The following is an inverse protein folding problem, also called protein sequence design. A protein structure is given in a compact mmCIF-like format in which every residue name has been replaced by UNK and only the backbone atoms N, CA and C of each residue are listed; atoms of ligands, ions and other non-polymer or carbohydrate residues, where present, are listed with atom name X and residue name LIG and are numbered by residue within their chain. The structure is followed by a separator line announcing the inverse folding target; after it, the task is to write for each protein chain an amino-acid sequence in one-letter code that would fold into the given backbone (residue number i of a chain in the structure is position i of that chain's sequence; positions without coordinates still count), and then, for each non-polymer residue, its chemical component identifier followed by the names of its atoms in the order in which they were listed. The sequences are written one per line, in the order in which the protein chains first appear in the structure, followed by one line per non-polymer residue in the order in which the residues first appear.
data_IF_067942929701
#
_entry.id   IF_067942929701
#
_cell.length_a   1.000
_cell.length_b   1.000
_cell.length_c   1.000
_cell.angle_alpha   90.00
_cell.angle_beta   90.00
_cell.angle_gamma   90.00
#
_symmetry.space_group_name_H-M   'P 1'
#
loop_
_entity.id
_entity.type
_entity.pdbx_description
1 polymer ?
#
# COMPACT_ATOMS: atom_id res chain seq x y z
N UNK A 1 -13.39 -28.91 11.33
CA UNK A 1 -13.98 -29.11 10.19
C UNK A 1 -15.07 -28.47 10.66
N UNK A 2 -15.71 -27.94 9.70
CA UNK A 2 -16.95 -26.98 9.96
C UNK A 2 -18.15 -27.17 8.37
N UNK A 3 -19.37 -27.80 8.53
CA UNK A 3 -19.80 -28.03 7.89
C UNK A 3 -19.68 -28.46 6.06
N UNK A 4 -19.07 -29.78 6.78
CA UNK A 4 -18.64 -30.80 5.56
C UNK A 4 -16.85 -29.97 5.07
N UNK A 5 -16.13 -28.92 5.48
CA UNK A 5 -14.92 -28.48 4.85
C UNK A 5 -14.41 -28.76 6.41
N UNK A 6 -12.65 -29.10 6.32
CA UNK A 6 -11.83 -28.84 6.54
C UNK A 6 -10.79 -28.35 5.88
N UNK A 7 -9.92 -27.71 6.96
CA UNK A 7 -8.84 -27.05 7.12
C UNK A 7 -7.65 -27.55 7.79
N UNK A 8 -6.14 -28.31 7.66
CA UNK A 8 -5.10 -29.25 8.19
C UNK A 8 -4.53 -27.92 8.05
N UNK A 9 -4.12 -27.85 9.66
CA UNK A 9 -2.86 -27.08 10.13
C UNK A 9 -1.86 -27.82 10.61
N UNK A 10 -0.97 -28.38 9.69
CA UNK A 10 -0.36 -29.41 9.60
C UNK A 10 0.82 -29.71 10.97
N UNK A 11 1.18 -28.48 11.54
CA UNK A 11 2.03 -28.41 13.13
C UNK A 11 1.68 -26.82 13.26
N UNK A 12 2.41 -26.66 14.25
CA UNK A 12 2.50 -25.05 14.83
C UNK A 12 4.00 -25.27 15.05
N UNK A 13 4.34 -24.42 14.16
CA UNK A 13 5.86 -24.20 14.34
C UNK A 13 6.25 -22.99 15.82
N UNK A 14 7.00 -23.69 16.62
CA UNK A 14 7.24 -22.58 17.17
C UNK A 14 7.75 -20.75 17.20
N UNK A 15 8.43 -21.45 15.86
CA UNK A 15 9.67 -19.80 15.10
C UNK A 15 7.92 -18.74 15.03
N UNK A 16 6.83 -19.37 14.15
CA UNK A 16 5.73 -18.46 13.67
C UNK A 16 4.50 -18.43 15.47
N UNK A 17 4.70 -18.58 16.69
CA UNK A 17 3.92 -18.66 17.84
C UNK A 17 3.40 -17.46 17.88
N UNK A 18 4.00 -16.40 17.28
CA UNK A 18 3.71 -15.12 17.38
C UNK A 18 2.62 -14.86 16.56
N UNK A 19 2.40 -15.53 15.27
CA UNK A 19 1.18 -15.11 14.40
C UNK A 19 0.36 -16.48 14.49
N UNK A 20 -0.14 -17.52 15.63
CA UNK A 20 -1.03 -18.16 15.79
C UNK A 20 -2.36 -18.12 15.99
N UNK A 21 -2.66 -16.83 16.57
CA UNK A 21 -3.94 -16.05 16.83
C UNK A 21 -4.62 -16.02 14.66
N UNK A 22 -3.51 -15.49 14.11
CA UNK A 22 -3.60 -14.97 12.84
C UNK A 22 -4.12 -16.33 11.72
N UNK A 23 -3.12 -17.55 12.11
CA UNK A 23 -3.04 -18.73 11.44
C UNK A 23 -4.39 -19.73 11.78
N UNK A 24 -4.88 -19.35 13.36
CA UNK A 24 -6.38 -19.51 13.66
C UNK A 24 -7.14 -19.25 12.97
N UNK A 25 -6.99 -18.08 13.04
CA UNK A 25 -8.33 -16.84 12.79
C UNK A 25 -8.82 -17.30 10.79
N UNK A 26 -7.65 -17.85 10.10
CA UNK A 26 -7.38 -17.66 8.97
C UNK A 26 -7.82 -19.14 9.05
N UNK A 27 -7.82 -20.23 9.05
CA UNK A 27 -8.28 -21.47 9.32
C UNK A 27 -9.84 -21.27 9.57
N UNK A 28 -9.76 -20.34 10.68
CA UNK A 28 -11.34 -20.50 10.66
C UNK A 28 -12.06 -19.84 9.54
N UNK A 29 -11.52 -19.04 9.09
CA UNK A 29 -12.56 -18.06 7.60
C UNK A 29 -12.55 -18.79 6.63
N UNK A 30 -11.57 -19.86 6.38
CA UNK A 30 -11.53 -20.74 5.09
C UNK A 30 -12.28 -21.38 5.47
N UNK A 31 -12.60 -22.12 6.29
CA UNK A 31 -13.43 -23.35 6.77
C UNK A 31 -15.13 -22.64 6.74
N UNK A 32 -15.44 -21.41 6.74
CA UNK A 32 -16.76 -20.54 7.14
C UNK A 32 -16.97 -19.96 6.12
N UNK A 33 -16.00 -19.62 4.88
CA UNK A 33 -16.36 -18.40 3.72
C UNK A 33 -16.73 -19.76 2.26
N UNK A 34 -17.60 -19.88 2.08
CA UNK A 34 -18.06 -20.39 1.16
C UNK A 34 -17.34 -20.55 -0.39
N UNK A 35 -16.79 -18.85 -0.26
CA UNK A 35 -16.10 -18.51 -1.86
C UNK A 35 -14.97 -18.33 -1.12
N UNK A 36 -14.04 -18.29 -2.01
CA UNK A 36 -12.61 -17.30 -1.55
C UNK A 36 -12.51 -16.39 -1.89
N UNK A 37 -12.15 -15.62 -1.61
CA UNK A 37 -12.42 -14.00 -2.30
C UNK A 37 -11.36 -13.86 -3.08
N UNK A 38 -11.67 -12.91 -4.30
CA UNK A 38 -11.17 -13.04 -5.45
C UNK A 38 -10.38 -11.78 -5.43
N UNK A 39 -9.06 -11.37 -5.35
CA UNK A 39 -7.96 -10.05 -5.09
C UNK A 39 -7.54 -9.93 -6.83
N UNK A 40 -8.04 -8.79 -7.42
CA UNK A 40 -7.82 -8.34 -8.37
C UNK A 40 -6.26 -7.11 -8.43
N UNK A 41 -5.13 -7.68 -8.55
CA UNK A 41 -3.96 -6.94 -8.35
C UNK A 41 -3.55 -5.91 -9.83
N UNK A 42 -3.25 -4.59 -9.89
CA UNK A 42 -2.91 -4.08 -11.36
C UNK A 42 -1.80 -2.76 -10.12
N UNK A 43 -0.98 -3.00 -11.23
CA UNK A 43 0.16 -2.34 -10.80
C UNK A 43 0.79 -2.20 -12.40
N UNK A 44 1.47 -0.83 -12.58
CA UNK A 44 2.21 -0.52 -13.84
C UNK A 44 3.27 -1.19 -13.80
N UNK A 45 4.32 -1.33 -12.59
CA UNK A 45 6.00 -1.85 -12.81
C UNK A 45 5.74 -3.13 -12.12
N UNK A 46 5.05 -3.79 -11.97
CA UNK A 46 5.12 -5.69 -11.58
C UNK A 46 4.30 -6.34 -12.73
N UNK A 47 5.24 -7.01 -13.22
CA UNK A 47 4.84 -7.21 -14.80
C UNK A 47 3.59 -8.51 -14.09
N UNK A 48 2.36 -8.19 -15.10
CA UNK A 48 1.14 -9.64 -14.42
C UNK A 48 1.80 -10.75 -14.24
N UNK A 49 3.07 -11.52 -14.34
CA UNK A 49 3.46 -12.91 -14.60
C UNK A 49 4.21 -12.83 -13.55
N UNK A 50 4.47 -11.73 -12.93
CA UNK A 50 5.03 -12.14 -11.78
C UNK A 50 4.72 -12.14 -10.73
N UNK A 51 2.93 -11.70 -10.76
CA UNK A 51 1.81 -11.95 -9.40
C UNK A 51 1.63 -12.86 -9.51
N UNK A 52 1.63 -13.81 -10.69
CA UNK A 52 1.00 -15.19 -10.88
C UNK A 52 2.02 -16.29 -11.40
N UNK A 53 3.34 -16.16 -11.32
CA UNK A 53 4.42 -17.14 -11.03
C UNK A 53 5.12 -16.42 -9.45
N UNK A 54 6.11 -17.23 -9.18
CA UNK A 54 7.18 -17.01 -7.53
C UNK A 54 8.39 -16.63 -8.37
N UNK A 55 8.60 -15.27 -8.10
CA UNK A 55 9.70 -14.45 -8.14
C UNK A 55 10.22 -14.18 -7.03
N UNK A 56 11.75 -14.45 -7.48
CA UNK A 56 12.60 -14.24 -5.66
C UNK A 56 12.66 -12.25 -5.75
N UNK A 57 12.71 -12.13 -4.34
CA UNK A 57 12.62 -10.97 -3.88
C UNK A 57 10.71 -10.47 -3.70
N UNK A 58 10.10 -11.22 -3.96
CA UNK A 58 8.43 -10.62 -3.69
C UNK A 58 7.84 -11.61 -3.64
N UNK A 59 8.06 -12.62 -2.26
CA UNK A 59 7.16 -13.27 -2.10
C UNK A 59 5.72 -12.75 -1.32
N UNK A 60 5.73 -11.78 -1.24
CA UNK A 60 3.87 -11.23 -0.74
C UNK A 60 2.86 -12.04 -2.07
N UNK A 61 3.38 -12.29 -3.06
CA UNK A 61 2.03 -12.56 -3.58
C UNK A 61 1.85 -14.60 -3.37
N UNK A 62 2.84 -14.80 -2.96
CA UNK A 62 2.63 -16.74 -2.75
C UNK A 62 2.01 -16.64 -1.05
N UNK A 63 2.38 -15.29 -0.20
CA UNK A 63 1.67 -15.46 0.95
C UNK A 63 0.19 -15.31 0.48
N UNK A 64 -0.37 -14.20 -0.28
CA UNK A 64 -1.33 -13.84 -0.34
C UNK A 64 -2.12 -15.03 -1.09
N UNK A 65 -1.72 -15.76 -1.83
CA UNK A 65 -2.28 -16.84 -2.90
C UNK A 65 -2.39 -18.54 -2.25
N UNK A 66 -2.24 -17.98 -0.72
CA UNK A 66 -2.61 -19.11 0.58
C UNK A 66 -3.93 -19.15 0.75
N UNK A 67 -4.75 -17.51 0.97
CA UNK A 67 -5.91 -17.28 1.53
C UNK A 67 -6.73 -16.67 -0.19
N UNK A 68 -6.41 -16.26 -0.82
CA UNK A 68 -7.26 -15.69 -2.03
C UNK A 68 -6.83 -16.15 -2.92
N UNK A 69 -7.66 -15.88 -4.10
CA UNK A 69 -7.99 -16.24 -5.79
C UNK A 69 -7.49 -14.81 -6.41
N UNK A 70 -6.18 -14.75 -6.85
CA UNK A 70 -5.18 -13.29 -7.36
C UNK A 70 -5.55 -13.20 -9.04
N UNK A 71 -5.95 -12.38 -9.07
CA UNK A 71 -6.22 -12.06 -10.61
C UNK A 71 -5.03 -11.02 -11.03
N UNK A 72 -4.16 -11.43 -11.93
CA UNK A 72 -2.88 -10.00 -12.30
C UNK A 72 -3.80 -9.24 -13.40
N UNK A 73 -3.98 -7.90 -13.37
CA UNK A 73 -4.88 -7.05 -14.21
C UNK A 73 -4.02 -6.40 -14.62
N UNK A 74 -3.92 -6.72 -16.16
CA UNK A 74 -2.78 -5.79 -17.04
C UNK A 74 -3.26 -4.39 -16.64
N UNK A 75 -1.95 -3.09 -16.31
CA UNK A 75 -2.53 -1.69 -16.28
C UNK A 75 -2.76 -0.89 -17.22
N UNK A 76 -2.49 -1.69 -18.51
CA UNK A 76 -2.70 -1.07 -20.01
C UNK A 76 -4.59 -1.01 -20.33
N UNK A 77 -4.92 -2.07 -19.48
CA UNK A 77 -6.14 -2.29 -19.48
C UNK A 77 -7.30 -1.23 -19.35
N UNK A 78 -8.36 -1.36 -20.17
CA UNK A 78 -9.31 -0.31 -19.79
C UNK A 78 -10.81 -0.10 -18.81
N UNK A 79 -10.57 -1.83 -18.78
CA UNK A 79 -11.28 -2.25 -17.11
C UNK A 79 -11.49 -2.83 -16.42
N UNK A 80 -11.77 -3.16 -15.35
CA UNK A 80 -11.44 -3.96 -14.03
C UNK A 80 -12.14 -5.21 -14.62
N UNK A 81 -12.06 -6.50 -14.54
CA UNK A 81 -12.99 -7.97 -14.03
C UNK A 81 -13.95 -7.89 -13.26
N UNK A 82 -14.66 -8.07 -13.57
CA UNK A 82 -16.39 -7.89 -12.72
C UNK A 82 -16.45 -8.61 -11.31
N UNK A 83 -15.80 -9.65 -11.64
CA UNK A 83 -15.83 -10.69 -10.30
C UNK A 83 -14.66 -10.78 -9.49
N UNK A 84 -14.00 -9.37 -9.54
CA UNK A 84 -13.05 -9.16 -8.45
C UNK A 84 -13.92 -8.51 -7.57
N UNK A 85 -13.69 -9.14 -6.11
CA UNK A 85 -14.31 -8.68 -4.70
C UNK A 85 -13.28 -7.44 -4.12
N UNK A 86 -12.29 -7.12 -4.01
CA UNK A 86 -10.99 -6.18 -3.41
C UNK A 86 -9.97 -5.98 -4.99
N UNK A 87 -9.61 -4.55 -4.78
CA UNK A 87 -8.61 -4.41 -5.78
C UNK A 87 -7.58 -4.08 -4.97
N UNK A 88 -6.25 -4.61 -4.91
CA UNK A 88 -5.06 -3.88 -4.67
C UNK A 88 -4.58 -3.19 -5.91
N UNK A 89 -3.81 -2.11 -5.63
CA UNK A 89 -3.38 -1.20 -6.84
C UNK A 89 -2.04 -1.10 -5.76
N UNK A 90 -0.72 -1.50 -6.51
CA UNK A 90 0.35 -1.07 -6.33
C UNK A 90 1.59 0.07 -7.21
N UNK A 91 1.34 1.11 -6.34
CA UNK A 91 2.21 2.34 -7.76
C UNK A 91 1.00 2.36 -8.58
N UNK A 92 0.97 3.59 -9.28
CA UNK A 92 0.45 4.61 -10.23
C UNK A 92 0.81 4.74 -11.02
N UNK A 93 1.22 4.81 -12.10
CA UNK A 93 1.62 5.33 -13.58
C UNK A 93 0.67 5.37 -14.59
N UNK A 94 0.79 6.33 -15.50
CA UNK A 94 -0.24 6.52 -16.50
C UNK A 94 -1.27 5.07 -16.82
N UNK A 95 -2.28 5.55 -15.94
CA UNK A 95 -3.67 4.63 -16.10
C UNK A 95 -4.20 5.47 -17.18
N UNK A 96 -4.97 4.79 -17.93
CA UNK A 96 -6.03 5.24 -19.11
C UNK A 96 -7.32 5.43 -18.60
N UNK A 97 -8.14 6.32 -18.52
CA UNK A 97 -8.98 7.27 -18.44
C UNK A 97 -10.19 6.58 -17.77
N UNK A 98 -10.20 5.06 -18.93
CA UNK A 98 -11.41 3.98 -19.21
C UNK A 98 -11.25 3.19 -17.21
N UNK A 99 -9.51 3.02 -17.10
CA UNK A 99 -9.39 2.58 -16.08
C UNK A 99 -9.78 3.00 -14.78
N UNK A 100 -9.69 4.12 -14.72
CA UNK A 100 -9.88 5.28 -13.57
C UNK A 100 -11.29 4.67 -13.03
N UNK A 101 -12.32 5.11 -14.45
CA UNK A 101 -13.44 5.49 -14.11
C UNK A 101 -14.20 4.02 -13.63
N UNK A 102 -13.39 2.68 -13.98
CA UNK A 102 -13.92 1.21 -13.72
C UNK A 102 -13.39 1.49 -12.45
N UNK A 103 -12.21 1.67 -11.82
CA UNK A 103 -11.56 1.68 -10.73
C UNK A 103 -12.89 2.65 -9.70
N UNK A 104 -13.46 3.89 -10.32
CA UNK A 104 -14.47 4.83 -9.56
C UNK A 104 -15.37 3.75 -9.50
N UNK A 105 -15.85 3.13 -10.22
CA UNK A 105 -17.16 2.03 -10.18
C UNK A 105 -16.74 1.00 -9.59
N UNK A 106 -15.74 0.36 -9.09
CA UNK A 106 -15.71 -0.75 -8.58
C UNK A 106 -16.10 -0.61 -7.19
N UNK A 107 -15.55 0.74 -6.32
CA UNK A 107 -15.44 1.70 -4.92
C UNK A 107 -17.12 1.71 -5.01
N UNK A 108 -18.20 2.41 -5.85
CA UNK A 108 -18.90 2.89 -6.07
C UNK A 108 -20.10 1.62 -5.95
N UNK A 109 -19.79 0.82 -6.10
CA UNK A 109 -20.54 -0.52 -6.13
C UNK A 109 -20.38 -1.32 -4.86
N UNK A 110 -19.60 -0.82 -4.30
CA UNK A 110 -19.64 -0.91 -2.78
C UNK A 110 -18.05 -2.34 -2.11
N UNK A 111 -17.30 -2.48 -2.98
CA UNK A 111 -16.13 -2.90 -3.13
C UNK A 111 -15.20 -2.03 -2.75
N UNK A 112 -13.95 -3.03 -1.90
CA UNK A 112 -12.91 -2.22 -1.07
C UNK A 112 -11.53 -2.00 -2.33
N UNK A 113 -11.15 -1.17 -1.88
CA UNK A 113 -10.04 -0.61 -2.28
C UNK A 113 -8.28 -0.84 -1.44
N UNK A 114 -7.27 -1.51 -2.36
CA UNK A 114 -5.78 -1.21 -0.80
C UNK A 114 -5.16 -0.43 -2.01
N UNK A 115 -4.52 0.49 -1.81
CA UNK A 115 -3.67 1.57 -2.94
C UNK A 115 -2.23 1.78 -1.77
N UNK A 116 -1.04 1.21 -2.52
CA UNK A 116 -0.12 1.63 -2.42
C UNK A 116 0.79 2.33 -3.33
N UNK A 117 0.78 4.01 -2.88
CA UNK A 117 1.17 4.66 -3.63
C UNK A 117 3.02 5.03 -2.89
N UNK A 118 3.56 6.03 -3.86
CA UNK A 118 5.00 6.22 -3.60
C UNK A 118 5.44 7.51 -3.60
N UNK A 119 6.28 8.20 -3.25
CA UNK A 119 6.96 9.36 -3.76
C UNK A 119 8.50 9.09 -4.20
N UNK A 120 8.58 8.19 -3.62
CA UNK A 120 10.31 8.05 -4.39
C UNK A 120 10.28 6.55 -4.48
N UNK A 121 9.70 5.87 -5.71
CA UNK A 121 9.97 4.11 -5.96
C UNK A 121 11.55 3.43 -5.71
N UNK A 122 12.32 2.65 -4.58
CA UNK A 122 13.71 2.34 -4.54
C UNK A 122 13.29 1.25 -4.90
N UNK A 123 12.75 0.37 -5.13
CA UNK A 123 12.79 -0.70 -6.14
C UNK A 123 11.82 -0.70 -7.85
N UNK A 124 12.34 -1.31 -8.32
CA UNK A 124 11.54 -1.12 -9.62
C UNK A 124 12.38 -3.25 -10.42
N UNK A 125 10.70 -3.67 -10.16
CA UNK A 125 11.13 -5.08 -10.24
C UNK A 125 11.37 -5.07 -12.03
N UNK A 126 10.73 -4.56 -12.79
CA UNK A 126 10.65 -4.72 -14.51
C UNK A 126 11.67 -4.67 -14.29
N UNK A 127 12.75 -3.44 -14.31
CA UNK A 127 14.07 -3.52 -14.75
C UNK A 127 14.94 -3.83 -14.07
N UNK A 128 15.30 -4.56 -13.31
CA UNK A 128 16.15 -4.18 -12.51
C UNK A 128 16.85 -3.08 -11.86
N UNK A 129 16.29 -2.36 -11.79
CA UNK A 129 16.84 -0.97 -11.32
C UNK A 129 16.20 -0.46 -10.43
N UNK A 130 17.14 0.00 -9.48
CA UNK A 130 16.70 0.36 -7.65
C UNK A 130 16.30 1.87 -8.10
N UNK A 131 16.05 2.74 -8.76
CA UNK A 131 15.54 3.84 -8.92
C UNK A 131 14.43 4.08 -10.20
N UNK A 132 13.37 4.59 -10.10
CA UNK A 132 12.46 5.03 -11.45
C UNK A 132 13.08 6.34 -11.92
N UNK A 133 12.66 7.02 -13.17
CA UNK A 133 12.61 8.13 -13.21
C UNK A 133 11.75 8.90 -12.47
N UNK A 134 11.68 10.41 -12.25
CA UNK A 134 10.66 11.52 -11.77
C UNK A 134 9.55 11.25 -12.47
N UNK A 135 9.13 11.10 -13.80
CA UNK A 135 7.91 10.72 -14.74
C UNK A 135 7.54 9.65 -13.92
N UNK A 136 8.09 8.60 -13.56
CA UNK A 136 7.44 7.23 -13.10
C UNK A 136 7.07 7.33 -11.15
N UNK A 137 7.26 8.61 -11.14
CA UNK A 137 6.70 8.95 -9.43
C UNK A 137 5.47 9.66 -9.41
N UNK A 138 4.89 9.85 -10.48
CA UNK A 138 3.90 10.56 -10.71
C UNK A 138 2.42 9.78 -10.40
N UNK A 139 1.43 10.57 -9.70
CA UNK A 139 0.48 8.53 -9.10
C UNK A 139 -0.82 9.76 -9.74
N UNK A 140 -1.47 8.32 -10.79
CA UNK A 140 -2.29 9.32 -11.58
C UNK A 140 -3.87 9.09 -11.66
N UNK A 141 -3.67 8.55 -10.28
CA UNK A 141 -5.19 8.41 -9.16
C UNK A 141 -5.24 9.14 -8.08
N UNK A 142 -4.10 10.10 -8.14
CA UNK A 142 -4.63 11.43 -7.24
C UNK A 142 -5.63 12.24 -7.01
N UNK A 143 -6.10 12.62 -8.58
CA UNK A 143 -7.73 13.24 -8.60
C UNK A 143 -8.72 12.27 -8.02
N UNK A 144 -8.52 10.94 -8.27
CA UNK A 144 -9.95 10.22 -7.53
C UNK A 144 -9.55 10.53 -5.79
N UNK A 145 -8.46 10.12 -5.49
CA UNK A 145 -8.12 10.50 -4.31
C UNK A 145 -8.39 11.20 -3.53
N UNK A 146 -8.33 12.29 -4.08
CA UNK A 146 -8.87 13.91 -3.65
C UNK A 146 -10.18 14.19 -3.47
N UNK A 147 -10.94 13.53 -4.39
CA UNK A 147 -12.41 13.35 -4.34
C UNK A 147 -13.23 12.31 -3.22
N UNK A 148 -12.31 11.77 -3.25
CA UNK A 148 -12.48 10.15 -1.75
C UNK A 148 -11.66 10.97 -0.24
N UNK A 149 -11.21 12.28 -0.46
CA UNK A 149 -10.63 12.85 1.12
C UNK A 149 -9.26 12.12 1.20
N UNK A 150 -8.74 12.63 0.25
CA UNK A 150 -6.98 12.18 0.90
C UNK A 150 -6.26 12.34 -0.29
N UNK A 151 -4.81 13.32 0.02
CA UNK A 151 -4.06 13.53 -1.21
C UNK A 151 -2.41 13.10 -0.46
N UNK A 152 -1.94 12.63 -1.51
CA UNK A 152 -0.03 12.43 -1.41
C UNK A 152 -0.10 13.38 -1.52
N UNK A 153 0.88 13.59 -0.82
CA UNK A 153 1.84 14.65 -0.96
C UNK A 153 3.75 14.23 -2.01
N UNK A 154 3.68 13.73 -3.27
CA UNK A 154 4.00 13.30 -4.05
C UNK A 154 5.80 14.11 -4.74
N UNK A 155 5.81 15.12 -3.73
CA UNK A 155 7.02 16.12 -4.58
C UNK A 155 7.76 15.36 -3.18
N UNK A 156 7.48 15.36 -2.19
CA UNK A 156 8.21 14.91 -0.33
C UNK A 156 8.24 13.89 -0.31
N UNK A 157 9.45 13.53 0.41
CA UNK A 157 10.05 12.18 1.29
C UNK A 157 9.74 12.99 2.81
N UNK A 158 9.20 11.58 3.29
CA UNK A 158 9.25 12.13 4.86
C UNK A 158 10.41 11.10 5.18
N UNK A 159 11.18 12.00 6.93
CA UNK A 159 11.89 11.31 7.53
C UNK A 159 11.45 11.60 9.12
N UNK A 160 11.80 10.93 9.92
CA UNK A 160 11.77 10.41 11.26
C UNK A 160 13.17 10.54 11.78
N UNK A 161 13.68 10.92 12.93
CA UNK A 161 14.80 10.58 13.32
C UNK A 161 14.49 9.34 14.75
N UNK A 162 13.45 9.60 15.22
CA UNK A 162 13.14 8.21 16.13
C UNK A 162 12.23 7.01 15.44
N UNK A 163 12.35 7.06 14.45
CA UNK A 163 12.17 5.71 13.29
C UNK A 163 13.28 5.63 12.47
N UNK A 164 14.15 6.18 12.88
CA UNK A 164 15.73 5.86 11.72
C UNK A 164 16.43 4.22 12.10
N UNK A 165 16.75 3.77 10.57
CA UNK A 165 16.96 2.65 10.41
C UNK A 165 18.45 2.73 10.23
N UNK A 166 19.53 1.81 10.68
CA UNK A 166 20.92 2.11 10.18
C UNK A 166 21.48 1.83 9.15
N UNK A 167 21.62 2.32 8.00
CA UNK A 167 22.67 2.20 6.91
C UNK A 167 23.85 2.52 6.69
N UNK A 168 24.95 1.39 5.71
CA UNK A 168 25.93 1.86 5.15
C UNK A 168 26.10 2.85 4.69
N UNK A 169 26.74 3.58 4.70
CA UNK A 169 27.25 4.59 3.81
C UNK A 169 28.31 4.74 2.83
N UNK A 170 29.26 4.90 1.86
CA UNK A 170 29.99 4.93 0.79
C UNK A 170 31.23 4.62 1.62
N UNK A 171 31.80 4.95 2.62
CA UNK A 171 32.48 5.02 3.52
C UNK A 171 32.50 3.64 4.50
N UNK A 172 31.84 3.17 4.44
CA UNK A 172 31.79 1.81 5.12
C UNK A 172 31.25 2.31 6.53
N UNK A 173 30.41 3.50 6.49
CA UNK A 173 30.14 3.88 8.41
C UNK A 173 28.66 3.44 7.98
N UNK A 174 28.40 3.28 9.12
CA UNK A 174 27.13 3.27 10.18
C UNK A 174 26.30 4.27 10.61
N UNK A 175 25.18 4.99 9.68
CA UNK A 175 24.43 6.18 9.98
C UNK A 175 22.88 5.42 10.36
N UNK A 176 22.64 6.43 10.74
CA UNK A 176 20.98 6.60 10.68
C UNK A 176 20.23 7.32 10.25
N UNK A 177 19.60 7.10 9.41
CA UNK A 177 19.16 7.04 8.18
C UNK A 177 17.62 7.30 8.53
N UNK A 178 17.03 9.04 8.43
CA UNK A 178 15.69 9.28 8.86
C UNK A 178 14.56 8.64 7.64
N UNK A 179 14.91 8.32 6.50
CA UNK A 179 14.20 8.28 5.75
C UNK A 179 14.14 7.02 4.96
N UNK A 180 14.55 5.67 5.96
CA UNK A 180 14.21 4.57 6.23
C UNK A 180 13.67 4.29 7.88
N UNK A 181 12.26 4.16 7.70
CA UNK A 181 11.45 4.29 8.79
C UNK A 181 10.88 3.34 9.49
N UNK A 182 11.07 2.62 10.36
CA UNK A 182 11.20 1.07 11.46
C UNK A 182 10.09 1.82 12.50
N UNK A 183 9.05 1.61 11.89
CA UNK A 183 7.78 2.39 12.69
C UNK A 183 7.90 1.15 13.59
N UNK A 184 7.21 1.41 15.12
CA UNK A 184 7.14 0.02 16.02
C UNK A 184 5.50 0.58 16.41
N UNK A 185 5.60 0.30 17.31
CA UNK A 185 4.30 -0.09 18.06
C UNK A 185 3.73 1.48 18.74
N UNK A 186 4.34 2.17 19.06
CA UNK A 186 3.99 3.21 19.05
C UNK A 186 3.31 4.27 17.68
N UNK A 187 3.60 4.33 16.70
CA UNK A 187 3.61 4.58 15.03
C UNK A 187 2.59 3.90 14.70
N UNK A 188 2.33 2.64 15.10
CA UNK A 188 0.82 2.17 14.56
C UNK A 188 -0.23 2.31 15.88
N UNK A 189 -1.42 2.41 14.95
CA UNK A 189 -2.94 2.59 15.65
C UNK A 189 -3.05 1.07 15.90
N UNK A 190 -3.03 0.93 17.12
CA UNK A 190 -3.52 -0.63 18.02
C UNK A 190 -4.74 -0.67 18.15
N UNK A 191 -5.68 -0.17 18.12
CA UNK A 191 -7.55 -0.12 18.43
C UNK A 191 -8.05 -0.51 17.16
N UNK A 192 -7.30 -0.52 15.99
CA UNK A 192 -7.54 -0.40 15.08
C UNK A 192 -7.65 -1.99 14.48
N UNK A 193 -8.51 -2.66 14.09
CA UNK A 193 -8.42 -4.11 14.03
C UNK A 193 -7.30 -5.08 13.10
N UNK A 194 -7.40 -3.86 11.92
CA UNK A 194 -6.37 -4.03 10.82
C UNK A 194 -4.74 -4.47 11.33
N UNK A 195 -4.15 -3.35 12.23
CA UNK A 195 -3.24 -3.43 12.82
C UNK A 195 -3.12 -4.29 13.87
N UNK A 196 -4.35 -5.84 14.11
CA UNK A 196 -3.66 -6.47 15.24
C UNK A 196 -2.42 -7.58 14.61
N UNK A 197 -1.37 -7.38 15.62
CA UNK A 197 -0.43 -8.79 15.65
C UNK A 197 0.75 -7.64 14.99
N UNK A 198 0.66 -6.43 14.20
CA UNK A 198 1.70 -6.01 13.22
C UNK A 198 2.47 -5.44 15.05
N UNK A 199 3.55 -5.96 14.87
CA UNK A 199 4.54 -5.10 15.62
C UNK A 199 5.55 -4.20 15.44
N UNK A 200 6.25 -3.86 14.04
CA UNK A 200 6.66 -3.01 13.34
C UNK A 200 6.54 -3.07 11.62
N UNK A 201 6.74 -1.88 11.01
CA UNK A 201 6.16 -1.85 9.37
C UNK A 201 7.58 -1.06 9.45
N UNK A 202 8.45 -1.68 7.98
CA UNK A 202 9.43 -0.21 7.40
C UNK A 202 8.80 0.32 6.33
N UNK A 203 8.87 1.79 6.46
CA UNK A 203 8.58 2.59 5.10
C UNK A 203 10.23 3.52 5.10
N UNK A 204 10.16 3.11 3.34
CA UNK A 204 11.45 3.65 2.83
C UNK A 204 10.99 4.90 1.92
N UNK A 205 11.36 5.80 2.27
CA UNK A 205 11.59 7.30 1.48
C UNK A 205 10.24 7.43 0.85
N UNK A 206 9.14 7.15 1.88
CA UNK A 206 7.48 7.24 1.58
C UNK A 206 6.89 8.95 1.55
N UNK A 207 6.14 9.00 0.83
CA UNK A 207 5.17 10.63 1.11
C UNK A 207 4.40 10.45 2.38
N UNK A 208 3.44 11.27 2.45
CA UNK A 208 2.91 11.91 3.44
C UNK A 208 1.38 11.81 2.28
N UNK A 209 0.77 11.18 3.57
CA UNK A 209 -0.69 10.97 3.35
C UNK A 209 -1.31 12.25 4.32
N UNK A 210 -2.09 12.94 3.42
CA UNK A 210 -3.22 14.53 4.15
C UNK A 210 -4.78 13.95 3.82
N UNK A 211 -5.03 14.06 4.95
CA UNK A 211 -6.52 13.45 4.92
C UNK A 211 -7.14 14.96 4.77
N UNK A 212 -8.48 14.97 3.64
CA UNK A 212 -9.35 16.12 3.18
C UNK A 212 -10.71 16.42 4.28
N UNK A 213 -11.06 15.33 5.16
CA UNK A 213 -12.21 14.93 5.70
C UNK A 213 -12.28 14.42 6.92
N UNK A 214 -13.00 14.00 7.85
CA UNK A 214 -13.54 13.50 8.78
C UNK A 214 -13.32 11.98 8.74
N UNK A 215 -13.78 11.48 7.38
CA UNK A 215 -14.53 9.96 7.62
C UNK A 215 -12.78 8.93 7.38
N UNK A 216 -12.29 9.14 8.32
CA UNK A 216 -10.65 8.26 8.09
C UNK A 216 -10.54 7.95 9.89
N UNK A 217 -9.48 6.79 9.55
CA UNK A 217 -8.92 6.59 10.54
C UNK A 217 -7.42 6.47 10.48
N UNK A 218 -6.14 7.38 11.53
CA UNK A 218 -5.11 6.75 10.77
C UNK A 218 -4.74 5.50 11.69
N UNK A 219 -4.13 4.78 10.56
CA UNK A 219 -3.46 3.43 10.69
C UNK A 219 -1.58 3.18 11.22
N UNK A 220 -0.60 3.82 10.34
CA UNK A 220 0.30 4.16 10.38
C UNK A 220 1.07 5.50 10.30
N UNK A 221 1.27 6.38 11.42
CA UNK A 221 1.83 8.14 11.90
C UNK A 221 3.19 7.78 12.11
N UNK A 222 3.81 8.86 12.03
CA UNK A 222 5.27 8.84 12.43
C UNK A 222 5.42 9.80 13.89
N UNK A 223 6.78 10.15 14.34
CA UNK A 223 6.63 10.77 15.49
C UNK A 223 6.40 12.81 14.90
N UNK A 224 6.66 13.37 16.07
CA UNK A 224 6.67 14.89 16.07
C UNK A 224 8.54 15.04 16.01
N UNK A 225 8.99 13.93 15.74
CA UNK A 225 10.78 14.43 15.41
C UNK A 225 10.75 14.23 13.74
N UNK A 226 9.40 14.03 13.18
CA UNK A 226 9.67 14.10 11.48
C UNK A 226 9.63 15.34 10.67
N UNK A 227 10.31 15.21 9.35
CA UNK A 227 10.29 16.00 8.72
C UNK A 227 10.08 15.49 7.57
N UNK A 228 10.37 16.73 6.65
CA UNK A 228 10.38 16.68 4.97
C UNK A 228 11.67 17.01 3.81
N UNK A 229 11.40 16.25 3.01
CA UNK A 229 13.02 16.48 2.14
C UNK A 229 12.10 16.26 0.94
N UNK A 230 12.44 17.08 -0.53
CA UNK A 230 12.53 17.43 -1.74
C UNK A 230 12.79 15.74 -2.14
N UNK A 231 11.94 14.83 -2.61
CA UNK A 231 12.15 14.22 -3.75
C UNK A 231 12.96 14.17 -4.96
N UNK A 232 13.34 14.97 -5.12
CA UNK A 232 14.05 15.45 -6.85
C UNK A 232 15.87 15.04 -5.90
N UNK A 233 16.14 15.26 -4.76
CA UNK A 233 17.34 15.61 -4.02
C UNK A 233 17.65 14.05 -3.92
N UNK A 234 16.99 13.44 -3.74
CA UNK A 234 17.34 11.60 -3.74
C UNK A 234 18.03 11.03 -4.90
N UNK A 235 17.48 11.75 -5.80
CA UNK A 235 18.21 11.71 -7.55
C UNK A 235 19.73 12.32 -7.14
N UNK A 236 19.76 12.87 -6.66
CA UNK A 236 21.02 13.71 -6.69
C UNK A 236 22.04 13.99 -5.61
N UNK A 237 21.60 13.41 -4.46
CA UNK A 237 22.32 13.64 -3.57
C UNK A 237 22.55 11.96 -2.49
N UNK A 238 23.90 11.78 -2.32
CA UNK A 238 24.46 10.57 -1.44
C UNK A 238 23.42 10.65 0.04
N UNK A 239 23.66 10.11 0.52
CA UNK A 239 23.10 9.83 1.48
C UNK A 239 22.99 10.74 3.09
N UNK A 240 24.62 10.99 3.16
CA UNK A 240 24.89 11.82 4.09
C UNK A 240 24.90 13.42 3.88
N UNK A 241 24.50 14.05 2.52
CA UNK A 241 23.95 15.03 1.81
C UNK A 241 22.35 14.92 2.72
N UNK A 242 21.79 14.24 2.27
CA UNK A 242 20.28 13.95 2.29
C UNK A 242 19.85 14.13 3.52
N UNK A 243 20.84 13.59 4.39
CA UNK A 243 20.64 14.10 6.11
C UNK A 243 20.66 14.94 6.51
N UNK A 244 21.97 15.92 5.97
CA UNK A 244 22.24 17.50 5.85
C UNK A 244 21.04 17.84 5.77
N UNK A 245 20.29 17.64 4.76
CA UNK A 245 19.15 18.65 4.52
C UNK A 245 17.68 18.33 5.20
N UNK A 246 17.69 17.08 5.81
CA UNK A 246 16.89 17.14 6.77
C UNK A 246 16.43 18.00 7.85
N UNK A 247 15.00 18.22 8.10
CA UNK A 247 14.98 18.93 9.45
C UNK A 247 13.59 18.81 10.25
N UNK A 248 13.56 18.37 10.91
CA UNK A 248 12.49 18.33 11.93
C UNK A 248 11.32 19.81 11.92
N UNK A 249 10.32 19.13 11.95
CA UNK A 249 9.23 20.68 12.12
C UNK A 249 8.43 20.04 13.05
N UNK A 250 8.62 19.31 13.95
CA UNK A 250 7.26 18.82 14.92
C UNK A 250 5.78 18.50 15.05
N UNK A 251 5.65 18.19 13.61
CA UNK A 251 4.59 17.88 13.24
C UNK A 251 4.82 16.17 13.22
N UNK A 252 3.55 15.23 13.62
CA UNK A 252 3.29 13.76 13.41
C UNK A 252 2.70 13.42 11.67
N UNK A 253 3.13 12.73 10.77
CA UNK A 253 3.25 12.90 9.77
C UNK A 253 1.83 11.44 9.56
N UNK A 254 0.78 11.29 8.67
CA UNK A 254 0.57 10.09 8.14
C UNK A 254 0.82 8.97 7.03
N UNK A 255 1.03 8.12 7.67
CA UNK A 255 1.61 6.69 6.48
C UNK A 255 0.61 5.83 6.02
N UNK A 256 0.00 5.29 6.60
CA UNK A 256 -1.19 4.78 6.30
C UNK A 256 -2.43 5.04 6.76
N UNK A 257 -3.72 5.53 6.49
CA UNK A 257 -4.92 5.25 6.77
C UNK A 257 -5.94 4.39 6.15
N UNK A 258 -6.97 4.23 6.60
CA UNK A 258 -7.96 4.03 6.06
C UNK A 258 -9.42 4.86 5.90
N UNK A 259 -9.89 4.58 4.66
CA UNK A 259 -10.97 6.02 4.38
C UNK A 259 -12.35 5.14 4.57
N UNK A 260 -13.46 5.51 5.21
CA UNK A 260 -14.46 5.03 5.45
C UNK A 260 -16.05 5.69 4.13
N UNK A 261 -16.72 4.83 3.76
CA UNK A 261 -18.00 5.46 3.03
C UNK A 261 -18.52 6.62 3.69
N UNK A 262 -19.48 7.78 3.20
CA UNK A 262 -19.91 7.43 2.19
C UNK A 262 -18.94 8.18 0.93
N UNK A 263 -18.68 7.54 -0.37
CA UNK A 263 -18.20 8.11 -1.16
C UNK A 263 -18.87 8.74 -2.17
N UNK A 264 -18.75 9.68 -2.91
CA UNK A 264 -18.92 10.58 -4.57
C UNK A 264 -18.10 9.82 -5.07
N UNK A 265 -18.58 9.49 -6.57
CA UNK A 265 -17.94 9.31 -7.48
C UNK A 265 -17.07 10.54 -8.49
N UNK A 266 -15.69 10.42 -8.83
CA UNK A 266 -14.93 11.23 -9.36
C UNK A 266 -15.82 11.67 -10.73
N UNK A 267 -16.48 10.73 -11.27
CA UNK A 267 -16.97 11.32 -13.04
C UNK A 267 -18.18 11.40 -12.67
N UNK A 268 -18.78 12.30 -13.58
CA UNK A 268 -19.90 13.08 -14.18
C UNK A 268 -20.60 12.07 -14.78
N UNK A 269 -22.33 11.67 -14.55
CA UNK A 269 -22.81 10.73 -15.55
C UNK A 269 -22.61 11.51 -17.01
N UNK A 270 -23.41 13.09 -16.90
CA UNK A 270 -23.95 13.53 -18.35
C UNK A 270 -22.73 14.25 -18.68
N UNK A 271 -21.42 14.26 -18.71
CA UNK A 271 -20.46 14.42 -19.10
C UNK A 271 -19.44 12.96 -20.06
N UNK A 272 -19.66 12.60 -19.29
CA UNK A 272 -19.26 10.70 -19.49
C UNK A 272 -20.03 10.34 -20.50
N UNK A 273 -21.75 10.72 -20.49
CA UNK A 273 -22.35 9.61 -20.97
C UNK A 273 -22.59 8.14 -20.93
N UNK A 274 -22.63 8.12 -19.91
CA UNK A 274 -22.16 6.34 -19.10
C UNK A 274 -23.27 6.06 -18.77
N UNK A 275 -23.75 4.55 -19.00
CA UNK A 275 -24.92 3.75 -19.05
C UNK A 275 -24.44 3.37 -17.50
N UNK A 276 -25.73 2.81 -16.73
CA UNK A 276 -25.46 2.13 -15.25
C UNK A 276 -24.14 2.92 -14.24
N UNK A 277 -24.21 4.47 -14.89
CA UNK A 277 -23.44 4.88 -13.53
C UNK A 277 -23.83 4.84 -12.29
N UNK A 278 -22.85 4.82 -10.91
CA UNK A 278 -23.36 4.74 -9.90
C UNK A 278 -22.19 6.38 -9.46
N UNK A 279 -23.03 7.04 -8.87
CA UNK A 279 -22.78 8.33 -8.37
C UNK A 279 -22.14 8.24 -6.83
N UNK A 280 -23.11 7.32 -5.89
CA UNK A 280 -22.14 7.21 -4.73
C UNK A 280 -22.14 5.94 -4.35
N UNK A 281 -21.18 5.74 -3.32
CA UNK A 281 -20.66 4.56 -2.68
C UNK A 281 -21.61 3.60 -2.05
N UNK A 282 -22.09 2.13 -2.49
CA UNK A 282 -23.29 1.08 -1.75
C UNK A 282 -22.51 0.32 -0.64
N UNK A 283 -23.27 -0.49 0.17
CA UNK A 283 -23.25 -1.47 0.86
C UNK A 283 -21.58 -1.00 1.88
N UNK A 284 -21.22 1.08 2.00
CA UNK A 284 -20.19 0.82 2.89
C UNK A 284 -18.57 0.03 2.83
N UNK A 285 -18.37 0.44 1.42
CA UNK A 285 -16.62 0.36 1.41
C UNK A 285 -15.54 0.76 1.81
N UNK A 286 -14.43 1.06 1.72
CA UNK A 286 -13.20 1.30 2.62
C UNK A 286 -12.27 1.29 1.52
N UNK A 287 -11.49 2.18 1.98
CA UNK A 287 -9.78 2.20 1.13
C UNK A 287 -9.27 2.55 1.99
N UNK A 288 -8.11 1.48 2.29
CA UNK A 288 -7.27 1.14 2.78
C UNK A 288 -5.77 1.87 2.01
N UNK A 289 -5.22 2.88 2.27
CA UNK A 289 -3.70 3.64 1.61
C UNK A 289 -2.29 3.85 2.40
N UNK A 290 -1.63 2.96 1.66
CA UNK A 290 -0.10 3.04 1.96
C UNK A 290 0.79 4.20 1.41
N UNK A 291 1.87 4.88 2.15
CA UNK A 291 2.31 6.23 1.09
C UNK A 291 3.39 5.06 1.16
N UNK A 292 3.69 4.16 0.83
CA UNK A 292 5.04 3.43 0.58
C UNK A 292 4.56 1.88 -0.30
N UNK A 293 5.24 1.56 -1.35
CA UNK A 293 5.15 0.75 -1.92
C UNK A 293 6.32 -0.34 -1.29
N UNK A 294 7.66 0.08 -1.21
CA UNK A 294 8.81 -0.79 -0.96
C UNK A 294 8.68 -2.32 -0.24
N UNK A 295 8.04 -1.29 1.34
CA UNK A 295 8.00 -2.48 2.22
C UNK A 295 7.05 -4.09 1.44
N UNK A 296 6.57 -4.13 0.52
CA UNK A 296 6.19 -5.10 -0.28
C UNK A 296 7.23 -6.36 -0.71
N UNK A 297 8.77 -5.66 -0.85
CA UNK A 297 9.83 -6.38 -1.33
C UNK A 297 10.25 -6.65 -0.31
N UNK A 298 10.94 -8.28 -0.46
CA UNK A 298 11.40 -9.18 0.52
C UNK A 298 12.85 -8.66 1.10
N UNK A 299 13.58 -7.60 0.28
CA UNK A 299 14.64 -6.80 0.97
C UNK A 299 14.75 -5.84 1.74
N UNK A 300 13.00 -5.33 1.99
CA UNK A 300 12.58 -4.76 2.50
C UNK A 300 11.68 -5.42 3.97
N UNK A 301 10.68 -6.31 3.35
CA UNK A 301 9.38 -6.91 4.05
C UNK A 301 10.40 -8.05 5.06
N UNK A 302 11.27 -8.99 4.66
CA UNK A 302 12.16 -10.02 5.53
C UNK A 302 13.47 -9.46 6.30
N UNK A 303 13.51 -8.72 6.64
CA UNK A 303 15.02 -8.34 7.24
C UNK A 303 14.97 -8.95 8.41
N UNK A 304 15.88 -9.52 9.01
CA UNK A 304 16.31 -10.52 9.83
C UNK A 304 16.67 -10.00 11.05
#
# INVERSE_FOLDING_TARGET
IYKNRQFNIPYFDFNRRHYLEYDLIKAINSINNSKIMKVGILSPFIPTSSILKKIDGLSLFEELKKSYDLAAIPFFSKKLPEDIDLLLIIGTNILQKEMLYSIDQHLMSGKNLVILLDSFYRINPSNNQTQLSISEQINDISDLLQVYGVKINSDKVIGDINYSSPVIDKRQNQINYPFWMKIDKKGINKDHPINIGINNLLFVESGELITLNENHEKLVYTTNQSGIVDNNLFKIYNTNNLINEFKQDNLSRTLSVILYSPFQSAFNKEENKLKNHISSSQNNPSIILFSDTDWIFDPFSLQK
#
